data_IF_489546565900
#
_entry.id   IF_489546565900
#
_cell.length_a   1.000
_cell.length_b   1.000
_cell.length_c   1.000
_cell.angle_alpha   90.00
_cell.angle_beta   90.00
_cell.angle_gamma   90.00
#
_symmetry.space_group_name_H-M   'P 1'
#
loop_
_entity.id
_entity.type
_entity.pdbx_description
1 polymer ?
#
# COMPACT_ATOMS: atom_id res chain seq x y z
N UNK A 1 -30.21 4.10 21.63
CA UNK A 1 -29.97 4.13 19.90
C UNK A 1 -28.57 3.71 20.18
N UNK A 2 -28.05 2.38 19.35
CA UNK A 2 -26.47 1.74 19.76
C UNK A 2 -25.65 3.15 18.35
N UNK A 3 -24.81 4.12 19.32
CA UNK A 3 -24.13 4.53 18.25
C UNK A 3 -23.36 3.15 17.47
N UNK A 4 -23.49 3.08 16.15
CA UNK A 4 -22.90 2.33 15.43
C UNK A 4 -21.53 2.89 14.95
N UNK A 5 -20.77 2.91 16.07
CA UNK A 5 -19.42 2.93 15.81
C UNK A 5 -18.87 2.11 15.26
N UNK A 6 -18.09 1.70 14.19
CA UNK A 6 -16.80 0.51 13.87
C UNK A 6 -16.14 0.43 15.16
N UNK A 7 -16.12 -0.23 15.88
CA UNK A 7 -15.12 -1.00 16.39
C UNK A 7 -13.55 -0.24 16.66
N UNK A 8 -13.00 0.96 17.56
CA UNK A 8 -12.40 1.58 17.02
C UNK A 8 -10.67 0.61 17.40
N UNK A 9 -10.85 -0.33 18.08
CA UNK A 9 -9.63 -1.38 18.00
C UNK A 9 -9.63 -2.44 16.45
N UNK A 10 -10.77 -2.68 15.99
CA UNK A 10 -10.98 -2.80 14.65
C UNK A 10 -10.22 -1.92 13.42
N UNK A 11 -10.75 -1.07 13.33
CA UNK A 11 -10.51 -0.42 12.65
C UNK A 11 -8.51 0.41 12.80
N UNK A 12 -7.93 -0.11 13.76
CA UNK A 12 -6.66 -0.52 14.26
C UNK A 12 -5.88 -0.89 13.76
N UNK A 13 -6.50 -2.16 14.01
CA UNK A 13 -6.20 -3.63 13.15
C UNK A 13 -6.21 -3.19 11.80
N UNK A 14 -7.46 -2.97 11.04
CA UNK A 14 -7.17 -2.90 9.84
C UNK A 14 -6.37 -1.67 9.23
N UNK A 15 -6.05 -0.81 9.58
CA UNK A 15 -5.22 0.39 9.55
C UNK A 15 -3.50 -0.05 9.70
N UNK A 16 -3.26 -1.00 10.90
CA UNK A 16 -1.95 -1.25 10.61
C UNK A 16 -1.20 -2.87 9.91
N UNK A 17 -2.93 -3.45 9.42
CA UNK A 17 -2.66 -4.48 7.91
C UNK A 17 -2.10 -3.87 6.77
N UNK A 18 -2.95 -2.87 6.64
CA UNK A 18 -3.21 -1.70 5.37
C UNK A 18 -1.32 -1.49 5.39
N UNK A 19 -1.20 -0.58 6.43
CA UNK A 19 0.42 -0.28 6.54
C UNK A 19 1.19 -1.78 6.25
N UNK A 20 1.11 -2.52 7.46
CA UNK A 20 2.35 -3.83 6.61
C UNK A 20 2.08 -4.18 5.16
N UNK A 21 0.74 -4.19 4.37
CA UNK A 21 0.55 -4.00 3.30
C UNK A 21 1.24 -3.42 1.90
N UNK A 22 0.79 -2.37 2.35
CA UNK A 22 1.46 -1.42 1.48
C UNK A 22 2.97 -1.67 1.27
N UNK A 23 3.65 -1.89 3.39
CA UNK A 23 5.15 -2.46 2.85
C UNK A 23 5.47 -3.25 2.43
N UNK A 24 4.62 -4.22 2.35
CA UNK A 24 5.70 -5.91 1.51
C UNK A 24 5.26 -5.13 -0.11
N UNK A 25 4.15 -4.83 -0.63
CA UNK A 25 3.99 -4.11 -2.12
C UNK A 25 5.43 -3.40 -2.41
N UNK A 26 5.56 -2.37 -1.19
CA UNK A 26 7.08 -1.57 -1.57
C UNK A 26 8.07 -2.61 -1.81
N UNK A 27 8.24 -3.72 -0.80
CA UNK A 27 9.43 -4.86 -0.64
C UNK A 27 9.59 -5.35 -1.68
N UNK A 28 8.29 -5.78 -2.39
CA UNK A 28 8.22 -6.65 -3.87
C UNK A 28 8.58 -6.05 -4.81
N UNK A 29 7.96 -4.80 -4.86
CA UNK A 29 8.79 -3.64 -6.11
C UNK A 29 9.82 -3.40 -6.23
N UNK A 30 10.65 -3.24 -4.62
CA UNK A 30 12.30 -2.97 -5.07
C UNK A 30 13.07 -4.32 -5.51
N UNK A 31 12.34 -5.77 -5.22
CA UNK A 31 12.99 -6.88 -5.76
C UNK A 31 12.62 -7.32 -7.01
N UNK A 32 11.71 -7.13 -7.47
CA UNK A 32 11.42 -7.11 -9.19
C UNK A 32 12.09 -6.29 -9.97
N UNK A 33 11.79 -4.77 -9.51
CA UNK A 33 13.08 -3.98 -9.97
C UNK A 33 14.71 -4.27 -10.16
N UNK A 34 14.97 -5.06 -8.70
CA UNK A 34 16.55 -5.27 -8.50
C UNK A 34 16.84 -6.74 -9.93
N UNK A 35 15.52 -7.50 -9.95
CA UNK A 35 15.98 -8.81 -10.60
C UNK A 35 15.86 -8.49 -11.84
N UNK A 36 14.74 -7.23 -12.40
CA UNK A 36 15.08 -6.87 -13.94
C UNK A 36 15.89 -6.02 -14.28
N UNK A 37 16.60 -5.23 -13.17
CA UNK A 37 18.05 -3.77 -14.01
C UNK A 37 19.03 -5.23 -13.95
N UNK A 38 19.06 -6.00 -12.98
CA UNK A 38 20.15 -7.05 -13.08
C UNK A 38 20.65 -7.95 -14.11
N UNK A 39 19.22 -7.99 -14.66
CA UNK A 39 19.79 -8.84 -16.12
C UNK A 39 20.54 -7.95 -16.85
N UNK A 40 21.78 -8.96 -18.08
CA UNK A 40 22.24 -7.96 -19.12
C UNK A 40 21.87 -8.51 -19.84
N UNK A 41 20.93 -7.58 -20.55
CA UNK A 41 20.02 -7.92 -21.73
C UNK A 41 19.81 -6.87 -22.30
N UNK A 42 19.99 -6.94 -23.94
CA UNK A 42 20.06 -5.64 -24.92
C UNK A 42 19.34 -5.82 -25.92
N UNK A 43 18.98 -5.28 -26.82
CA UNK A 43 18.34 -5.10 -28.02
C UNK A 43 16.49 -4.98 -28.13
N UNK A 44 16.15 -4.94 -29.17
CA UNK A 44 14.47 -4.57 -29.00
C UNK A 44 13.78 -5.37 -28.22
N UNK A 45 13.65 -6.27 -28.00
CA UNK A 45 12.52 -6.94 -27.12
C UNK A 45 13.28 -6.34 -25.62
N UNK A 46 14.50 -6.44 -25.18
CA UNK A 46 14.41 -6.21 -23.79
C UNK A 46 14.20 -4.46 -23.54
N UNK A 47 14.39 -3.74 -24.96
CA UNK A 47 13.54 -1.98 -24.60
C UNK A 47 11.81 -2.90 -24.35
N UNK A 48 11.07 -3.17 -25.37
CA UNK A 48 10.24 -3.54 -25.20
C UNK A 48 9.66 -3.95 -23.72
N UNK A 49 10.31 -4.73 -23.42
CA UNK A 49 10.11 -5.71 -22.04
C UNK A 49 10.34 -4.34 -20.98
N UNK A 50 11.15 -3.48 -20.71
CA UNK A 50 11.50 -2.96 -19.68
C UNK A 50 10.28 -1.48 -20.02
N UNK A 51 10.00 -1.19 -21.15
CA UNK A 51 8.98 -0.16 -21.49
C UNK A 51 7.61 -0.73 -20.71
N UNK A 52 7.10 -2.02 -21.07
CA UNK A 52 6.18 -2.61 -20.33
C UNK A 52 6.21 -2.91 -19.02
N UNK A 53 7.50 -3.17 -18.29
CA UNK A 53 7.85 -3.42 -17.06
C UNK A 53 7.60 -1.83 -16.04
N UNK A 54 7.98 -0.99 -16.98
CA UNK A 54 7.83 0.70 -16.00
C UNK A 54 6.20 0.96 -15.88
N UNK A 55 5.37 -0.07 -16.20
CA UNK A 55 3.88 0.12 -16.46
C UNK A 55 3.23 -0.53 -15.14
N UNK A 56 4.47 -1.63 -14.93
CA UNK A 56 4.22 -2.58 -13.92
C UNK A 56 4.43 -2.05 -12.39
N UNK A 57 5.71 -1.36 -12.45
CA UNK A 57 6.63 -0.86 -11.49
C UNK A 57 5.43 0.52 -10.94
N UNK A 58 4.75 1.21 -12.01
CA UNK A 58 3.98 2.72 -11.32
C UNK A 58 2.23 1.61 -11.25
N UNK A 59 1.85 0.67 -11.37
CA UNK A 59 0.89 -0.05 -10.94
C UNK A 59 1.13 -0.11 -9.15
N UNK A 60 2.48 -1.25 -8.97
CA UNK A 60 2.96 -1.20 -7.46
C UNK A 60 3.07 0.26 -6.49
N UNK A 61 3.49 1.15 -7.28
CA UNK A 61 3.86 2.36 -6.50
C UNK A 61 2.04 2.52 -6.29
N UNK A 62 1.37 2.72 -7.45
CA UNK A 62 -0.42 3.35 -6.96
C UNK A 62 -0.92 2.20 -5.39
N UNK A 63 -0.42 1.22 -5.76
CA UNK A 63 -1.48 0.30 -4.68
C UNK A 63 -0.43 0.36 -3.47
N UNK A 64 0.92 0.44 -3.48
CA UNK A 64 1.47 1.13 -2.04
C UNK A 64 0.79 2.01 -1.62
N UNK A 65 0.78 3.60 -2.35
CA UNK A 65 0.06 4.49 -2.22
C UNK A 65 -1.35 4.47 -1.74
N UNK A 66 -2.14 3.83 -2.70
CA UNK A 66 -3.21 3.88 -2.25
C UNK A 66 -3.77 3.07 -0.34
N UNK A 67 -2.51 1.52 -0.25
CA UNK A 67 -2.91 1.18 1.19
C UNK A 67 -2.70 2.59 1.69
N UNK A 68 -1.35 2.62 2.32
CA UNK A 68 -0.59 4.23 2.50
C UNK A 68 -1.92 4.59 3.39
N UNK A 69 -2.61 5.78 2.02
CA UNK A 69 -3.65 6.83 2.39
C UNK A 69 -4.54 5.99 2.65
N UNK A 70 -5.70 5.00 2.81
CA UNK A 70 -6.42 4.20 3.56
C UNK A 70 -6.26 4.04 5.10
N UNK A 71 -5.15 3.50 5.25
CA UNK A 71 -4.42 3.35 6.46
C UNK A 71 -4.58 4.31 7.36
N UNK A 72 -4.20 5.19 6.75
CA UNK A 72 -4.31 6.77 7.35
C UNK A 72 -5.64 7.09 7.52
N UNK A 73 -6.52 6.87 6.74
CA UNK A 73 -7.83 7.25 6.72
C UNK A 73 -8.52 7.05 8.31
N UNK A 74 -7.84 5.30 7.92
CA UNK A 74 -8.68 4.56 9.66
C UNK A 74 -8.18 5.11 10.46
N UNK A 75 -6.94 5.24 10.80
CA UNK A 75 -6.51 5.66 11.56
C UNK A 75 -6.96 6.98 12.76
N UNK A 76 -7.23 7.85 11.46
CA UNK A 76 -7.87 9.03 11.89
C UNK A 76 -9.17 8.99 12.32
N UNK A 77 -10.13 7.94 11.43
CA UNK A 77 -11.43 7.73 12.20
C UNK A 77 -11.13 6.64 13.14
N UNK A 78 -10.38 6.03 13.68
CA UNK A 78 -10.40 5.03 15.19
C UNK A 78 -10.08 6.45 16.17
N UNK A 79 -9.33 7.30 15.89
CA UNK A 79 -8.27 8.40 16.79
C UNK A 79 -9.82 9.26 17.15
N UNK A 80 -10.46 9.89 16.12
CA UNK A 80 -11.83 10.61 16.12
C UNK A 80 -12.78 9.80 17.63
N UNK A 81 -13.24 8.59 16.72
CA UNK A 81 -14.35 7.62 17.42
C UNK A 81 -13.35 7.81 19.46
N UNK A 82 -12.36 7.10 19.58
CA UNK A 82 -11.65 7.36 20.51
C UNK A 82 -11.86 8.87 21.54
N UNK A 83 -11.81 9.77 20.79
CA UNK A 83 -12.20 11.07 21.03
C UNK A 83 -13.56 11.42 21.82
N UNK A 84 -14.84 11.26 21.01
CA UNK A 84 -16.02 11.36 20.86
C UNK A 84 -16.16 10.32 21.83
N UNK A 85 -16.41 8.95 22.05
CA UNK A 85 -16.81 7.83 23.35
C UNK A 85 -15.94 8.38 24.57
N UNK A 86 -14.97 9.03 24.35
CA UNK A 86 -14.50 9.71 25.88
C UNK A 86 -14.90 11.16 26.30
N UNK A 87 -15.92 12.14 25.46
CA UNK A 87 -16.41 12.76 26.30
C UNK A 87 -17.96 12.66 26.34
#
# INVERSE_FOLDING_TARGET
MAIIGADVEQLEQLSNTLTRKADDVAAIAGELRGLVDGVTWIGTDAERFKSNWAAVTTALNAVQESLANNATVLKSNADQQRTTSAS
#
